data_IF_848538083192
#
_entry.id   IF_848538083192
#
_cell.length_a   1.000
_cell.length_b   1.000
_cell.length_c   1.000
_cell.angle_alpha   90.00
_cell.angle_beta   90.00
_cell.angle_gamma   90.00
#
_symmetry.space_group_name_H-M   'P 1'
#
loop_
_entity.id
_entity.type
_entity.pdbx_description
1 polymer ?
#
# COMPACT_ATOMS: atom_id res chain seq x y z
N UNK A 1 1.68 -32.47 0.23
CA UNK A 1 2.51 -31.43 1.41
C UNK A 1 3.10 -30.60 0.44
N UNK A 2 2.56 -29.33 0.51
CA UNK A 2 3.43 -28.45 -0.43
C UNK A 2 4.50 -27.39 0.69
N UNK A 3 4.71 -27.69 1.59
CA UNK A 3 5.52 -27.34 2.42
C UNK A 3 6.56 -28.38 2.69
N UNK A 4 7.98 -28.31 2.26
CA UNK A 4 9.38 -29.37 2.66
C UNK A 4 10.38 -28.21 3.33
N UNK A 5 10.18 -28.38 4.30
CA UNK A 5 11.28 -27.42 5.29
C UNK A 5 12.82 -27.37 4.65
N UNK A 6 12.62 -28.74 4.33
CA UNK A 6 14.85 -29.11 3.96
C UNK A 6 14.55 -28.26 2.23
N UNK A 7 13.33 -27.82 1.45
CA UNK A 7 13.96 -27.03 0.29
C UNK A 7 14.31 -25.68 0.45
N UNK A 8 14.27 -25.20 2.04
CA UNK A 8 14.33 -23.32 2.41
C UNK A 8 15.82 -23.37 3.78
N UNK A 9 16.13 -22.27 3.04
CA UNK A 9 17.39 -22.08 4.20
C UNK A 9 16.79 -21.03 4.66
N UNK A 10 17.04 -20.82 5.99
CA UNK A 10 16.33 -20.10 6.67
C UNK A 10 17.23 -18.26 6.75
N UNK A 11 16.16 -17.60 6.53
CA UNK A 11 16.71 -16.31 6.26
C UNK A 11 17.29 -15.40 7.07
N UNK A 12 16.88 -15.97 8.40
CA UNK A 12 17.91 -15.73 10.20
C UNK A 12 17.57 -16.35 10.84
N UNK A 13 18.59 -16.16 11.74
CA UNK A 13 18.57 -16.76 13.66
C UNK A 13 17.16 -16.37 14.05
N UNK A 14 16.66 -14.76 13.75
CA UNK A 14 15.77 -14.56 14.75
C UNK A 14 14.32 -15.39 14.58
N UNK A 15 13.84 -15.61 16.19
CA UNK A 15 12.38 -16.22 16.08
C UNK A 15 11.65 -15.26 15.58
N UNK A 16 10.02 -15.79 15.18
CA UNK A 16 9.04 -15.19 14.71
C UNK A 16 8.92 -14.70 16.48
N UNK A 17 8.41 -13.58 16.43
CA UNK A 17 7.68 -12.88 17.10
C UNK A 17 6.47 -11.82 16.73
N UNK A 18 5.33 -12.29 17.20
CA UNK A 18 4.11 -11.32 17.01
C UNK A 18 4.00 -10.43 16.98
N UNK A 19 4.06 -9.81 18.38
CA UNK A 19 4.31 -8.85 18.80
C UNK A 19 4.97 -7.48 17.87
N UNK A 20 5.86 -7.57 17.64
CA UNK A 20 7.18 -6.99 16.64
C UNK A 20 6.40 -7.05 15.18
N UNK A 21 5.86 -7.36 14.99
CA UNK A 21 5.06 -7.90 13.67
C UNK A 21 4.01 -6.85 13.45
N UNK A 22 3.13 -7.43 14.10
CA UNK A 22 1.89 -5.93 14.78
C UNK A 22 2.67 -4.76 14.86
N UNK A 23 3.82 -4.61 15.44
CA UNK A 23 4.21 -3.05 15.64
C UNK A 23 4.69 -2.66 14.79
N UNK A 24 5.68 -3.12 13.56
CA UNK A 24 5.74 -3.23 12.78
C UNK A 24 5.06 -2.59 11.22
N UNK A 25 4.21 -3.28 11.43
CA UNK A 25 2.60 -3.20 10.62
C UNK A 25 1.76 -1.65 10.88
N UNK A 26 2.09 -1.32 12.18
CA UNK A 26 1.04 -0.02 12.68
C UNK A 26 2.41 1.17 12.22
N UNK A 27 3.63 0.78 12.25
CA UNK A 27 4.44 1.66 11.79
C UNK A 27 4.81 2.34 10.41
N UNK A 28 4.63 1.30 9.75
CA UNK A 28 4.43 1.01 7.77
C UNK A 28 3.18 1.85 8.11
N UNK A 29 2.11 2.20 8.52
CA UNK A 29 0.58 2.40 8.19
C UNK A 29 0.67 4.03 8.81
N UNK A 30 1.24 4.39 9.81
CA UNK A 30 2.09 5.64 9.97
C UNK A 30 2.93 6.74 8.82
N UNK A 31 3.86 5.60 9.23
CA UNK A 31 4.81 6.23 7.49
C UNK A 31 4.06 6.64 6.42
N UNK A 32 2.71 5.28 6.02
CA UNK A 32 1.88 5.31 4.82
C UNK A 32 0.82 6.72 4.64
N UNK A 33 0.55 7.14 5.80
CA UNK A 33 -0.42 8.31 5.93
C UNK A 33 0.66 9.29 5.54
N UNK A 34 1.95 9.30 6.29
CA UNK A 34 2.75 10.77 6.16
C UNK A 34 3.32 10.95 4.89
N UNK A 35 3.38 10.14 4.32
CA UNK A 35 4.13 9.91 3.04
C UNK A 35 3.06 10.60 1.96
N UNK A 36 1.64 10.42 1.88
CA UNK A 36 0.86 11.46 1.34
C UNK A 36 0.72 12.48 0.82
N UNK A 37 0.82 12.86 -0.22
CA UNK A 37 1.35 14.17 -1.28
C UNK A 37 0.30 14.95 -1.16
N UNK A 38 -0.67 14.83 -0.79
CA UNK A 38 -2.36 15.22 -0.72
C UNK A 38 -2.96 14.62 -2.37
N UNK A 39 -4.77 15.21 -1.83
CA UNK A 39 -5.72 14.25 -2.82
C UNK A 39 -5.07 14.13 -4.42
N UNK A 40 -4.49 14.88 -5.10
CA UNK A 40 -4.09 15.21 -6.42
C UNK A 40 -2.78 14.32 -6.71
N UNK A 41 -1.76 14.15 -5.82
CA UNK A 41 -0.36 13.90 -6.14
C UNK A 41 -0.37 12.39 -5.19
N UNK A 42 -0.74 11.77 -4.32
CA UNK A 42 -1.18 10.44 -4.24
C UNK A 42 0.06 10.13 -2.94
N UNK A 43 0.67 9.27 -3.18
CA UNK A 43 1.88 8.68 -3.35
C UNK A 43 2.81 8.32 -4.33
N UNK A 44 4.02 9.09 -4.23
CA UNK A 44 4.87 9.27 -5.22
C UNK A 44 5.07 7.67 -5.49
N UNK A 45 4.83 7.12 -6.84
CA UNK A 45 5.15 5.32 -7.10
C UNK A 45 7.08 5.88 -7.45
N UNK A 46 7.46 4.49 -6.88
CA UNK A 46 9.16 4.53 -7.11
C UNK A 46 9.03 3.96 -8.54
N UNK A 47 10.80 4.27 -8.65
CA UNK A 47 11.33 4.37 -9.85
C UNK A 47 11.36 3.44 -10.75
N UNK A 48 11.15 2.03 -9.95
CA UNK A 48 10.89 0.78 -10.51
C UNK A 48 9.63 0.54 -11.09
N UNK A 49 8.59 0.83 -10.38
CA UNK A 49 7.08 1.08 -10.63
C UNK A 49 6.40 1.50 -11.77
N UNK A 50 7.36 2.74 -12.07
CA UNK A 50 7.10 3.70 -13.39
C UNK A 50 7.46 2.83 -15.23
N UNK A 51 7.28 2.26 -14.86
CA UNK A 51 7.48 1.28 -16.52
C UNK A 51 6.36 1.92 -17.79
N UNK A 52 6.59 3.03 -18.10
CA UNK A 52 5.15 3.64 -18.99
C UNK A 52 4.09 4.30 -18.50
N UNK A 53 4.46 4.60 -16.94
CA UNK A 53 3.14 5.05 -16.61
C UNK A 53 4.10 6.55 -15.33
N UNK A 54 3.40 7.64 -15.67
CA UNK A 54 3.57 9.07 -14.65
C UNK A 54 2.91 8.48 -13.23
N UNK A 55 3.82 9.25 -12.30
CA UNK A 55 3.14 9.27 -10.75
C UNK A 55 1.89 10.61 -11.06
N UNK A 56 1.12 10.35 -9.95
CA UNK A 56 0.89 9.27 -9.26
C UNK A 56 0.28 8.47 -10.23
N UNK A 57 0.78 6.56 -9.34
CA UNK A 57 -0.06 5.57 -10.39
C UNK A 57 -1.11 5.31 -9.15
N UNK A 58 -2.39 5.23 -10.25
CA UNK A 58 -3.63 5.00 -9.45
C UNK A 58 -4.26 3.46 -9.76
N UNK A 59 -3.57 3.02 -10.47
CA UNK A 59 -4.33 1.42 -10.40
C UNK A 59 -4.04 0.23 -9.31
N UNK A 60 -4.84 -0.63 -9.13
CA UNK A 60 -4.37 -1.35 -7.99
C UNK A 60 -2.73 -2.33 -7.65
N UNK A 61 -2.18 -2.30 -8.85
CA UNK A 61 -1.48 -3.36 -8.40
C UNK A 61 0.10 -2.65 -7.99
N UNK A 62 0.26 -1.01 -8.45
CA UNK A 62 1.52 -0.33 -7.82
C UNK A 62 0.99 1.00 -7.81
N UNK A 63 -0.09 1.15 -7.28
CA UNK A 63 -1.29 2.61 -7.59
C UNK A 63 -1.73 2.96 -6.60
N UNK A 64 -2.42 4.27 -6.24
CA UNK A 64 -3.01 4.63 -5.28
C UNK A 64 -4.25 3.77 -4.59
N UNK A 65 -4.86 3.34 -5.42
CA UNK A 65 -6.06 1.88 -5.63
C UNK A 65 -5.29 0.79 -4.26
N UNK A 66 -4.65 0.05 -4.72
CA UNK A 66 -4.18 -0.84 -3.92
C UNK A 66 -3.74 -0.26 -2.35
N UNK A 67 -2.49 0.76 -2.45
CA UNK A 67 -2.66 1.67 -1.03
C UNK A 67 -3.76 1.80 -0.51
N UNK A 68 -4.86 1.99 -0.87
CA UNK A 68 -6.46 2.52 -0.64
C UNK A 68 -6.52 0.95 0.28
N UNK A 69 -7.26 0.20 -0.78
CA UNK A 69 -7.19 -0.81 -0.30
C UNK A 69 -6.91 -1.74 0.72
N UNK A 70 -5.65 -1.54 0.71
CA UNK A 70 -4.48 -2.46 1.58
C UNK A 70 -4.88 -1.53 2.82
N UNK A 71 -5.26 -0.49 3.06
CA UNK A 71 -5.67 0.40 4.28
C UNK A 71 -6.69 0.17 4.76
N UNK A 72 -7.81 0.14 4.09
CA UNK A 72 -9.19 -0.55 4.47
C UNK A 72 -8.85 -2.21 5.03
N UNK A 73 -8.34 -3.06 4.42
CA UNK A 73 -8.25 -4.25 4.99
C UNK A 73 -7.58 -4.16 6.45
N UNK A 74 -6.65 -3.94 6.41
CA UNK A 74 -5.68 -3.52 7.77
C UNK A 74 -6.53 -2.89 8.64
N UNK A 75 -7.06 -2.07 8.58
CA UNK A 75 -8.31 -1.06 9.41
C UNK A 75 -9.30 -2.56 9.92
N UNK A 76 -9.77 -2.96 8.94
CA UNK A 76 -11.15 -4.08 9.05
C UNK A 76 -10.60 -5.58 9.57
N UNK A 77 -9.28 -5.68 9.28
CA UNK A 77 -9.30 -6.79 10.25
C UNK A 77 -8.37 -6.71 11.39
N UNK A 78 -8.63 -5.47 11.92
CA UNK A 78 -7.88 -4.91 13.40
C UNK A 78 -6.42 -4.36 13.61
N UNK A 79 -5.39 -4.62 12.76
CA UNK A 79 -4.11 -4.65 12.31
C UNK A 79 -3.83 -3.14 12.89
N UNK A 80 -4.48 -2.39 12.15
CA UNK A 80 -3.72 -0.85 12.47
C UNK A 80 -4.69 0.27 12.21
N UNK A 81 -5.16 1.65 12.29
CA UNK A 81 -5.70 2.68 12.12
C UNK A 81 -5.15 3.42 10.98
N UNK A 82 -5.29 4.24 10.49
CA UNK A 82 -4.72 5.05 9.71
C UNK A 82 -5.81 6.25 9.58
N UNK A 83 -5.19 7.65 9.52
CA UNK A 83 -6.10 8.61 9.96
C UNK A 83 -6.34 9.26 8.66
N UNK A 84 -6.35 8.77 7.23
CA UNK A 84 -6.67 9.57 6.08
C UNK A 84 -8.18 9.17 5.73
N UNK A 85 -8.98 9.80 5.20
CA UNK A 85 -9.81 9.46 4.92
C UNK A 85 -10.25 8.63 3.85
N UNK A 86 -10.06 7.44 3.30
CA UNK A 86 -10.20 6.50 2.30
C UNK A 86 -10.88 6.60 1.49
N UNK A 87 -12.62 7.19 1.69
CA UNK A 87 -13.43 6.92 0.87
C UNK A 87 -13.35 8.33 0.31
N UNK A 88 -12.73 9.42 0.51
CA UNK A 88 -12.70 10.97 -0.09
C UNK A 88 -11.66 10.74 -1.05
N UNK A 89 -10.45 9.26 -0.61
CA UNK A 89 -8.81 9.08 -1.65
C UNK A 89 -9.75 8.35 -2.59
N UNK A 90 -10.36 7.55 -1.98
CA UNK A 90 -10.99 6.62 -3.47
C UNK A 90 -11.79 6.99 -4.10
N UNK A 91 -12.80 8.10 -4.32
CA UNK A 91 -13.41 8.81 -4.98
C UNK A 91 -12.24 9.97 -5.79
N UNK A 92 -11.52 10.39 -5.24
CA UNK A 92 -10.43 11.13 -6.02
C UNK A 92 -9.75 10.21 -6.80
N UNK A 93 -8.98 9.27 -6.48
CA UNK A 93 -8.04 8.41 -7.24
C UNK A 93 -9.29 8.11 -8.73
N UNK A 94 -10.57 7.75 -8.27
CA UNK A 94 -11.44 7.23 -9.52
C UNK A 94 -11.05 8.60 -10.81
N UNK A 95 -11.85 9.42 -10.02
CA UNK A 95 -11.83 10.85 -10.54
C UNK A 95 -10.49 11.35 -11.77
N UNK A 96 -9.20 11.35 -11.04
CA UNK A 96 -7.72 11.08 -11.90
C UNK A 96 -7.64 10.29 -12.31
N UNK A 97 -8.52 9.04 -12.66
CA UNK A 97 -8.31 7.92 -13.54
C UNK A 97 -9.03 7.68 -14.95
N UNK A 98 -9.89 8.86 -14.60
CA UNK A 98 -10.90 9.37 -15.70
C UNK A 98 -10.18 9.34 -17.05
N UNK A 99 -10.80 8.75 -18.48
CA UNK A 99 -10.11 9.61 -19.55
C UNK A 99 -9.06 11.12 -19.59
N UNK A 100 -8.26 10.97 -19.72
CA UNK A 100 -7.93 12.42 -20.50
C UNK A 100 -9.04 13.10 -21.42
N UNK A 101 -9.79 14.41 -21.20
CA UNK A 101 -10.02 14.55 -22.34
C UNK A 101 -9.35 14.67 -23.62
N UNK A 102 -10.36 13.75 -25.03
CA UNK A 102 -9.80 13.78 -26.31
C UNK A 102 -9.39 15.33 -26.77
N UNK A 103 -8.30 15.08 -26.77
CA UNK A 103 -7.43 16.99 -27.52
C UNK A 103 -8.05 16.90 -28.91
#
# INVERSE_FOLDING_TARGET
MLYRPEAFEPLTEEPWRAHRVREAVREIVADTDDALRGPKLMWRADDWDRWQATSPMKNLYVGAAGVLWALDELRRSGHAETRLDLAELALGNLELFGPDPIR
#
